data_IF_043188036759
#
_entry.id   IF_043188036759
#
_cell.length_a   1.000
_cell.length_b   1.000
_cell.length_c   1.000
_cell.angle_alpha   90.00
_cell.angle_beta   90.00
_cell.angle_gamma   90.00
#
_symmetry.space_group_name_H-M   'P 1'
#
loop_
_entity.id
_entity.type
_entity.pdbx_description
1 polymer ?
#
# COMPACT_ATOMS: atom_id res chain seq x y z
N UNK A 1 14.02 -0.31 10.43
CA UNK A 1 13.72 1.20 9.94
C UNK A 1 12.22 -0.05 8.68
N UNK A 2 11.16 0.70 9.10
CA UNK A 2 9.62 0.42 8.07
C UNK A 2 9.67 1.84 6.83
N UNK A 3 9.51 0.83 5.74
CA UNK A 3 9.19 1.80 4.08
C UNK A 3 7.25 1.72 4.98
N UNK A 4 6.44 2.79 4.91
CA UNK A 4 4.77 2.92 4.40
C UNK A 4 4.90 3.10 3.12
N UNK A 5 4.65 2.40 2.42
CA UNK A 5 4.11 3.02 0.41
C UNK A 5 2.30 3.19 0.54
N UNK A 6 2.31 4.25 0.87
CA UNK A 6 1.02 5.24 0.60
C UNK A 6 0.01 4.63 -0.96
N UNK A 7 -1.30 4.67 -0.58
CA UNK A 7 -2.21 4.43 -2.19
C UNK A 7 -1.75 5.88 -3.25
N UNK A 8 -1.33 4.96 -4.54
CA UNK A 8 -1.71 6.19 -5.58
C UNK A 8 -2.86 7.02 -6.03
N UNK A 9 -3.47 6.50 -5.30
CA UNK A 9 -5.09 7.17 -5.94
C UNK A 9 -4.67 8.90 -5.81
N UNK A 10 -4.53 9.26 -4.78
CA UNK A 10 -4.00 10.79 -4.54
C UNK A 10 -2.90 10.99 -3.46
N UNK A 11 -2.73 12.23 -3.29
CA UNK A 11 -1.43 12.63 -2.52
C UNK A 11 -2.24 12.44 -0.98
N UNK A 12 -1.42 12.38 0.34
CA UNK A 12 -1.26 12.32 1.56
C UNK A 12 -1.85 14.14 2.09
N UNK A 13 -3.40 14.40 2.64
CA UNK A 13 -3.71 15.38 3.11
C UNK A 13 -4.13 16.41 1.96
N UNK A 14 -4.57 15.19 0.40
CA UNK A 14 -6.15 15.85 -0.01
C UNK A 14 -7.25 15.65 0.37
N UNK A 15 -7.55 14.37 1.09
CA UNK A 15 -8.57 13.59 1.18
C UNK A 15 -8.96 12.54 0.10
N UNK A 16 -8.44 12.48 -0.63
CA UNK A 16 -8.54 11.97 -1.64
C UNK A 16 -8.16 9.96 -2.18
N UNK A 17 -6.96 9.65 -0.63
CA UNK A 17 -7.30 8.45 -0.94
C UNK A 17 -8.14 7.86 0.63
N UNK A 18 -8.84 9.06 1.16
CA UNK A 18 -10.07 8.53 1.88
C UNK A 18 -9.19 8.18 3.73
N UNK A 19 -9.92 7.11 4.22
CA UNK A 19 -9.44 6.06 5.56
C UNK A 19 -8.31 6.03 5.69
N UNK A 20 -7.64 5.65 4.13
CA UNK A 20 -5.97 5.00 4.14
C UNK A 20 -4.89 6.25 4.27
N UNK A 21 -5.83 7.61 4.18
CA UNK A 21 -4.07 8.65 4.51
C UNK A 21 -4.43 8.52 6.30
N UNK A 22 -4.81 8.83 6.69
CA UNK A 22 -5.73 8.77 8.24
C UNK A 22 -4.95 7.56 8.54
N UNK A 23 -4.49 6.42 8.34
CA UNK A 23 -4.16 4.51 8.95
C UNK A 23 -2.79 4.54 8.44
N UNK A 24 -2.38 5.51 7.38
CA UNK A 24 -0.90 5.76 7.40
C UNK A 24 0.15 6.66 7.99
N UNK A 25 -0.53 7.74 8.16
CA UNK A 25 -0.03 8.84 9.20
C UNK A 25 0.04 8.13 10.56
N UNK A 26 -1.22 7.82 10.91
CA UNK A 26 -1.09 7.45 12.39
C UNK A 26 0.36 6.35 12.66
N UNK A 27 -0.27 5.42 11.23
CA UNK A 27 0.83 3.98 11.63
C UNK A 27 2.57 4.93 11.52
N UNK A 28 3.13 5.81 10.55
CA UNK A 28 4.09 6.74 10.68
C UNK A 28 3.87 7.60 11.93
N UNK A 29 3.50 7.68 13.00
CA UNK A 29 3.37 8.58 14.06
C UNK A 29 3.67 7.24 15.31
N UNK A 30 2.95 6.15 15.29
CA UNK A 30 3.60 5.62 16.27
C UNK A 30 4.82 4.36 16.09
N UNK A 31 5.64 4.21 15.14
CA UNK A 31 6.35 3.77 14.87
C UNK A 31 7.68 4.07 15.72
N UNK A 32 7.94 5.72 15.29
CA UNK A 32 8.76 5.92 16.27
C UNK A 32 8.76 5.72 17.97
N UNK A 33 7.50 5.77 18.21
CA UNK A 33 7.22 5.45 20.02
C UNK A 33 7.14 4.45 19.99
N UNK A 34 7.41 3.19 19.29
CA UNK A 34 7.71 1.60 19.52
C UNK A 34 9.34 1.55 19.10
N UNK A 35 9.96 2.62 18.93
CA UNK A 35 11.60 2.06 18.96
C UNK A 35 11.87 1.76 17.81
N UNK A 36 11.12 1.93 16.60
CA UNK A 36 11.24 1.72 14.55
C UNK A 36 11.13 3.05 14.09
N UNK A 37 11.91 2.97 13.43
CA UNK A 37 12.23 4.18 12.42
C UNK A 37 11.39 4.14 11.20
N UNK A 38 10.36 5.15 10.94
CA UNK A 38 9.81 4.92 9.78
C UNK A 38 9.46 6.29 9.08
N UNK A 39 9.86 5.51 7.35
CA UNK A 39 9.61 6.26 6.05
C UNK A 39 7.51 6.31 5.25
N UNK A 40 7.72 7.59 4.93
CA UNK A 40 6.25 7.29 3.93
C UNK A 40 6.75 7.35 3.00
N UNK A 41 6.40 6.38 1.69
CA UNK A 41 6.86 6.96 -0.11
C UNK A 41 5.43 7.39 0.01
N UNK A 42 4.78 8.54 -0.60
CA UNK A 42 3.71 8.73 -1.08
C UNK A 42 3.61 9.57 -2.37
N UNK A 43 2.21 10.61 -3.15
CA UNK A 43 2.36 10.72 -4.30
C UNK A 43 2.99 11.94 -3.80
N UNK A 44 3.76 12.42 -5.60
CA UNK A 44 3.97 13.99 -5.22
C UNK A 44 3.05 14.80 -5.11
N UNK A 45 3.14 15.86 -3.74
CA UNK A 45 2.67 16.94 -3.78
C UNK A 45 1.37 16.11 -2.21
N UNK A 46 2.11 15.15 -1.57
CA UNK A 46 1.75 14.87 -0.64
C UNK A 46 2.44 16.44 0.84
N UNK A 47 0.91 16.04 1.75
CA UNK A 47 1.61 17.56 2.71
C UNK A 47 0.89 16.65 3.70
N UNK A 48 1.94 16.37 5.34
CA UNK A 48 0.84 16.28 6.84
C UNK A 48 1.25 17.32 7.54
N UNK A 49 1.17 18.66 6.93
CA UNK A 49 1.20 19.64 8.03
C UNK A 49 2.44 19.59 8.76
N UNK A 50 3.48 19.26 8.87
CA UNK A 50 4.81 18.92 9.72
C UNK A 50 4.26 17.84 10.50
N UNK A 51 3.75 16.85 10.36
CA UNK A 51 3.23 16.03 11.51
C UNK A 51 4.45 14.90 11.58
N UNK A 52 5.72 14.72 10.11
CA UNK A 52 6.60 14.22 10.26
C UNK A 52 7.50 14.65 11.02
N UNK A 53 7.97 16.04 11.21
CA UNK A 53 8.87 16.03 11.56
C UNK A 53 8.38 17.03 13.43
N UNK A 54 7.01 16.41 13.92
CA UNK A 54 6.43 16.28 15.02
C UNK A 54 6.73 15.31 15.57
N UNK A 55 6.55 14.06 14.77
CA UNK A 55 6.43 12.60 15.06
C UNK A 55 7.58 11.93 15.02
N UNK A 56 9.03 12.47 14.10
CA UNK A 56 10.03 11.77 14.06
C UNK A 56 9.78 10.45 12.94
N UNK A 57 9.00 10.72 11.87
CA UNK A 57 9.19 9.80 10.96
C UNK A 57 9.54 10.90 9.74
N UNK A 58 10.20 10.06 8.47
CA UNK A 58 10.43 10.85 7.18
C UNK A 58 9.25 10.37 6.36
N UNK A 59 8.76 11.63 5.47
CA UNK A 59 8.24 11.52 4.41
C UNK A 59 8.68 11.48 3.01
N UNK A 60 8.71 10.98 2.35
CA UNK A 60 9.39 10.94 0.35
C UNK A 60 8.71 11.21 -0.36
N UNK A 61 8.48 12.34 -1.32
CA UNK A 61 7.87 12.06 -2.32
C UNK A 61 8.36 11.38 -3.36
N UNK A 62 7.31 10.42 -3.81
CA UNK A 62 7.19 9.50 -4.96
C UNK A 62 7.56 9.99 -6.52
N UNK A 63 7.93 9.87 -7.22
CA UNK A 63 8.09 10.90 -9.03
C UNK A 63 6.89 11.05 -8.99
N UNK A 64 6.72 12.02 -9.72
CA UNK A 64 5.49 12.95 -10.08
C UNK A 64 4.76 11.61 -11.00
N UNK A 65 3.80 11.68 -11.31
CA UNK A 65 2.77 10.72 -11.92
C UNK A 65 1.40 10.46 -12.27
N UNK A 66 0.61 9.70 -13.22
CA UNK A 66 -0.74 10.11 -13.52
C UNK A 66 -0.87 8.97 -12.48
N UNK A 67 -1.97 10.03 -11.55
CA UNK A 67 -2.80 9.16 -10.41
C UNK A 67 -3.84 8.41 -10.94
N UNK A 68 -4.06 7.03 -10.01
CA UNK A 68 -4.79 5.82 -10.43
C UNK A 68 -6.27 5.84 -10.15
N UNK A 69 -7.02 5.85 -11.17
CA UNK A 69 -8.36 6.13 -10.95
C UNK A 69 -8.60 4.45 -9.46
N UNK A 70 -9.93 5.31 -8.51
CA UNK A 70 -10.35 4.93 -7.27
C UNK A 70 -10.53 3.53 -8.17
N UNK A 71 -10.21 2.32 -7.27
CA UNK A 71 -10.67 1.06 -7.19
C UNK A 71 -12.43 0.98 -7.63
N UNK A 72 -12.71 1.30 -6.43
CA UNK A 72 -14.74 1.01 -6.69
C UNK A 72 -15.53 1.61 -7.88
N UNK A 73 -14.24 2.28 -8.81
CA UNK A 73 -14.70 3.29 -9.84
C UNK A 73 -14.91 2.47 -10.86
N UNK A 74 -14.15 1.22 -11.36
CA UNK A 74 -13.90 0.33 -11.74
C UNK A 74 -14.86 -1.05 -11.57
N UNK A 75 -15.03 -1.62 -12.88
CA UNK A 75 -15.84 -3.13 -12.84
C UNK A 75 -15.00 -3.86 -12.29
N UNK A 76 -15.61 -4.61 -11.65
CA UNK A 76 -14.61 -5.95 -11.27
C UNK A 76 -13.93 -6.84 -12.00
N UNK A 77 -14.26 -7.04 -13.27
CA UNK A 77 -13.61 -8.24 -14.37
C UNK A 77 -12.77 -7.43 -14.75
N UNK A 78 -12.49 -5.83 -14.70
CA UNK A 78 -11.68 -5.35 -15.85
C UNK A 78 -10.24 -5.78 -15.76
N UNK A 79 -9.56 -5.58 -16.67
CA UNK A 79 -8.47 -6.30 -16.72
C UNK A 79 -7.39 -5.31 -16.06
N UNK A 80 -6.37 -6.00 -15.31
CA UNK A 80 -4.63 -5.00 -14.48
C UNK A 80 -4.05 -4.56 -15.67
N UNK A 81 -4.13 -3.16 -15.58
CA UNK A 81 -3.14 -2.51 -16.20
C UNK A 81 -2.47 -1.71 -15.51
N UNK A 82 -1.84 -0.75 -16.04
CA UNK A 82 -0.86 0.16 -15.89
C UNK A 82 -0.38 1.28 -16.82
N UNK A 83 -1.15 2.18 -16.57
CA UNK A 83 -0.91 3.52 -17.85
C UNK A 83 0.47 4.01 -17.99
N UNK A 84 0.88 4.53 -19.02
CA UNK A 84 2.15 5.34 -19.17
C UNK A 84 2.09 6.48 -18.19
N UNK A 85 3.04 6.35 -17.50
CA UNK A 85 3.42 7.88 -16.22
C UNK A 85 2.88 7.36 -15.10
N UNK A 86 1.70 6.34 -14.80
CA UNK A 86 1.30 5.80 -13.94
C UNK A 86 2.51 6.48 -12.33
N UNK A 87 1.40 6.66 -11.42
CA UNK A 87 2.15 7.20 -10.22
C UNK A 87 2.22 6.35 -9.34
N UNK A 88 1.06 4.86 -9.72
CA UNK A 88 1.65 3.93 -8.55
C UNK A 88 2.82 2.77 -9.30
N UNK A 89 2.94 2.87 -10.63
CA UNK A 89 4.35 2.44 -10.99
C UNK A 89 5.39 2.88 -10.81
N UNK A 90 5.45 4.46 -10.92
CA UNK A 90 6.80 5.05 -10.66
C UNK A 90 7.19 5.24 -9.23
N UNK A 91 6.01 5.12 -8.24
CA UNK A 91 6.15 4.72 -6.61
C UNK A 91 6.77 3.69 -6.23
N UNK A 92 6.85 2.56 -7.37
CA UNK A 92 6.96 1.21 -7.18
C UNK A 92 8.33 1.13 -7.38
N UNK A 93 8.89 1.56 -8.51
CA UNK A 93 9.90 1.79 -9.19
C UNK A 93 11.00 2.57 -7.69
N UNK A 94 10.71 3.88 -7.39
CA UNK A 94 10.97 4.18 -6.23
C UNK A 94 11.28 3.47 -5.11
N UNK A 95 10.17 2.72 -4.50
CA UNK A 95 10.78 1.71 -3.41
C UNK A 95 11.41 0.66 -3.84
N UNK A 96 11.29 -0.20 -5.22
CA UNK A 96 12.57 -1.17 -5.52
C UNK A 96 13.88 -0.81 -5.50
N UNK A 97 14.25 1.06 -5.65
CA UNK A 97 15.29 1.80 -5.68
C UNK A 97 15.79 1.77 -4.45
N UNK A 98 15.00 2.08 -3.39
CA UNK A 98 15.46 2.25 -1.87
C UNK A 98 14.98 1.07 -1.32
N UNK A 99 14.29 0.41 -1.23
CA UNK A 99 13.56 -1.24 -0.73
C UNK A 99 15.29 -1.34 0.16
N UNK A 100 16.69 -1.69 0.30
CA UNK A 100 17.67 -2.17 1.05
C UNK A 100 17.69 -0.70 2.45
N UNK A 101 17.45 -0.51 2.21
CA UNK A 101 17.48 0.88 3.48
C UNK A 101 16.01 0.15 4.98
N UNK A 102 15.77 -0.45 3.96
CA UNK A 102 13.85 -0.46 5.34
C UNK A 102 14.46 -2.57 5.63
N UNK A 103 13.82 -3.01 6.58
CA UNK A 103 13.85 -4.37 7.28
C UNK A 103 11.95 -4.82 6.35
N UNK A 104 11.54 -3.84 6.25
CA UNK A 104 9.94 -4.62 5.83
C UNK A 104 9.12 -3.18 5.18
N UNK A 105 8.25 -3.35 4.17
CA UNK A 105 7.95 -2.25 3.48
C UNK A 105 6.18 -2.76 3.45
N UNK A 106 5.45 -1.64 4.02
CA UNK A 106 4.08 -1.91 4.28
C UNK A 106 3.17 -1.32 3.08
N UNK A 107 2.41 -2.07 2.05
CA UNK A 107 1.32 -1.84 1.17
C UNK A 107 0.49 -1.41 1.51
N UNK A 108 -0.17 0.03 0.86
CA UNK A 108 -1.50 0.30 1.31
C UNK A 108 -2.34 0.40 0.21
N UNK A 109 -1.58 0.63 -1.09
CA UNK A 109 -2.13 0.35 -1.90
C UNK A 109 -2.97 -0.97 -2.37
N UNK A 110 -4.36 -0.46 -2.92
CA UNK A 110 -5.59 -1.55 -2.73
C UNK A 110 -5.08 -1.62 -4.48
N UNK A 111 -4.39 -2.20 -5.14
CA UNK A 111 -3.88 -2.38 -6.60
C UNK A 111 -2.94 -3.86 -6.73
N UNK A 112 -3.19 -4.59 -8.14
CA UNK A 112 -2.72 -6.06 -8.29
C UNK A 112 -0.94 -5.78 -8.32
N UNK A 113 -0.42 -4.48 -9.13
CA UNK A 113 0.94 -4.15 -9.19
C UNK A 113 1.66 -4.46 -7.74
N UNK A 114 1.22 -4.02 -6.34
CA UNK A 114 2.04 -4.07 -5.46
C UNK A 114 2.02 -5.44 -4.91
N UNK A 115 1.03 -6.33 -5.02
CA UNK A 115 0.99 -7.84 -4.86
C UNK A 115 2.01 -8.48 -5.44
N UNK A 116 1.90 -8.51 -6.98
CA UNK A 116 2.49 -9.02 -7.65
C UNK A 116 4.45 -8.70 -7.78
N UNK A 117 4.87 -7.30 -7.50
CA UNK A 117 6.16 -6.94 -6.97
C UNK A 117 6.51 -7.84 -5.90
N UNK A 118 6.10 -8.37 -5.06
CA UNK A 118 6.55 -9.34 -3.96
C UNK A 118 7.23 -10.35 -4.07
N UNK A 119 7.14 -10.89 -5.79
CA UNK A 119 8.22 -12.05 -6.06
C UNK A 119 9.11 -11.24 -6.58
N UNK A 120 9.70 -10.35 -6.69
CA UNK A 120 10.63 -9.40 -7.41
C UNK A 120 11.57 -8.79 -6.08
N UNK A 121 10.63 -7.94 -5.13
CA UNK A 121 11.73 -7.47 -3.84
C UNK A 121 12.58 -8.36 -3.44
N UNK A 122 13.72 -8.18 -2.97
CA UNK A 122 14.36 -8.36 -1.95
C UNK A 122 13.88 -8.08 -0.14
N UNK A 123 13.07 -6.93 0.00
CA UNK A 123 13.02 -6.85 1.33
C UNK A 123 11.70 -7.29 1.27
N UNK A 124 10.85 -7.79 2.01
CA UNK A 124 9.40 -8.12 2.64
C UNK A 124 8.88 -7.05 2.58
N UNK A 125 7.63 -7.56 1.51
CA UNK A 125 6.60 -6.53 1.46
C UNK A 125 5.03 -7.26 2.10
N UNK A 126 4.68 -6.45 2.92
CA UNK A 126 3.82 -6.47 3.86
C UNK A 126 2.22 -5.71 3.34
N UNK A 127 1.57 -6.49 3.01
CA UNK A 127 0.06 -5.88 1.92
C UNK A 127 -0.79 -5.64 3.30
N UNK A 128 -1.68 -4.52 3.74
CA UNK A 128 -2.86 -4.08 4.17
C UNK A 128 -3.68 -3.68 3.64
N UNK A 129 -4.68 -5.28 3.78
CA UNK A 129 -5.51 -4.96 2.48
C UNK A 129 -6.79 -3.94 3.32
N UNK A 130 -7.12 -3.32 2.79
CA UNK A 130 -7.83 -1.30 3.41
C UNK A 130 -9.51 -2.19 3.44
N UNK A 131 -9.92 -2.32 1.67
CA UNK A 131 -11.03 -2.72 1.34
C UNK A 131 -11.67 -4.47 1.40
N UNK A 132 -12.66 -4.76 1.43
CA UNK A 132 -13.31 -5.98 0.95
C UNK A 132 -13.02 -6.29 -0.57
N UNK A 133 -13.00 -7.61 -1.16
CA UNK A 133 -12.79 -8.13 -2.78
C UNK A 133 -14.09 -7.03 -3.41
N UNK A 134 -13.45 -6.64 -4.48
CA UNK A 134 -14.35 -5.43 -5.09
C UNK A 134 -13.46 -5.64 -6.88
N UNK A 135 -12.31 -6.69 -6.89
CA UNK A 135 -11.85 -6.78 -7.95
C UNK A 135 -10.88 -7.86 -8.35
N UNK A 136 -11.26 -8.62 -9.36
CA UNK A 136 -10.93 -9.93 -9.73
C UNK A 136 -9.39 -10.11 -9.77
N UNK A 137 -8.54 -9.14 -10.65
CA UNK A 137 -6.96 -9.06 -10.54
C UNK A 137 -6.24 -9.08 -8.78
N UNK A 138 -6.74 -8.08 -8.03
CA UNK A 138 -6.48 -7.75 -6.88
C UNK A 138 -7.11 -9.19 -5.87
N UNK A 139 -8.08 -9.98 -6.24
CA UNK A 139 -8.67 -11.55 -5.23
C UNK A 139 -7.55 -12.51 -5.61
N UNK A 140 -6.99 -12.29 -6.87
CA UNK A 140 -6.43 -13.29 -7.74
C UNK A 140 -4.62 -13.70 -7.19
N UNK A 141 -4.64 -12.29 -6.48
CA UNK A 141 -3.09 -11.99 -6.29
C UNK A 141 -3.39 -11.95 -4.47
N UNK A 142 -4.07 -11.99 -4.17
CA UNK A 142 -4.46 -11.95 -2.60
C UNK A 142 -4.18 -13.83 -2.10
N UNK A 143 -5.32 -14.18 -3.39
CA UNK A 143 -5.59 -15.73 -3.00
C UNK A 143 -4.38 -16.67 -3.54
N UNK A 144 -3.58 -15.83 -4.44
CA UNK A 144 -1.78 -16.69 -4.41
C UNK A 144 -1.19 -15.89 -3.43
N UNK A 145 -1.04 -15.22 -2.68
CA UNK A 145 -0.22 -14.59 -1.45
C UNK A 145 -0.52 -15.25 -0.48
N UNK A 146 -1.59 -15.78 -0.10
CA UNK A 146 -2.29 -16.32 1.26
C UNK A 146 -1.73 -17.47 0.94
N UNK A 147 -1.91 -18.64 -0.39
CA UNK A 147 -1.50 -19.73 -0.07
C UNK A 147 -0.10 -20.29 -0.09
N UNK A 148 0.46 -19.12 -0.96
CA UNK A 148 2.48 -19.28 -0.75
C UNK A 148 3.17 -18.18 0.64
N UNK A 149 2.76 -17.07 0.84
CA UNK A 149 2.97 -16.19 2.13
C UNK A 149 2.30 -15.58 2.85
N UNK A 150 1.40 -16.30 3.59
CA UNK A 150 0.16 -15.57 4.32
C UNK A 150 0.78 -14.35 5.32
N UNK A 151 1.90 -15.17 5.89
CA UNK A 151 2.43 -13.88 7.07
C UNK A 151 2.35 -12.67 5.90
N UNK A 152 2.18 -12.72 4.61
CA UNK A 152 2.35 -10.59 4.08
C UNK A 152 1.39 -10.39 3.55
N UNK A 153 -0.15 -11.05 4.52
CA UNK A 153 -1.37 -10.06 4.52
C UNK A 153 -2.07 -10.14 5.50
N UNK A 154 -2.43 -8.83 5.79
CA UNK A 154 -3.27 -7.88 6.68
C UNK A 154 -4.51 -7.52 6.18
N UNK A 155 -5.68 -8.07 7.14
CA UNK A 155 -6.83 -6.78 7.06
C UNK A 155 -7.46 -6.75 8.27
N UNK A 156 -8.67 -5.49 8.12
CA UNK A 156 -9.01 -5.13 9.73
C UNK A 156 -10.00 -5.67 10.33
N UNK A 157 -10.97 -6.87 9.21
CA UNK A 157 -11.71 -7.89 10.44
C UNK A 157 -12.00 -8.99 9.52
N UNK A 158 -12.27 -9.98 10.09
CA UNK A 158 -12.51 -11.06 9.81
C UNK A 158 -13.93 -11.27 8.71
N UNK A 159 -14.54 -10.31 8.63
CA UNK A 159 -15.71 -9.86 7.92
C UNK A 159 -15.43 -9.56 6.64
N UNK A 160 -14.62 -8.43 6.61
CA UNK A 160 -13.72 -7.87 5.47
C UNK A 160 -13.36 -9.51 4.84
N UNK A 161 -12.34 -10.35 5.54
CA UNK A 161 -11.32 -11.07 5.13
C UNK A 161 -12.09 -12.22 4.20
N UNK A 162 -13.33 -12.57 4.66
CA UNK A 162 -14.89 -13.22 4.32
C UNK A 162 -15.29 -12.64 2.52
N UNK A 163 -15.14 -11.56 2.41
CA UNK A 163 -15.15 -11.44 1.00
C UNK A 163 -14.02 -11.51 0.20
N UNK A 164 -13.50 -11.78 0.21
CA UNK A 164 -12.39 -12.74 -0.33
C UNK A 164 -12.57 -14.28 -0.95
N UNK A 165 -12.41 -14.74 -2.27
CA UNK A 165 -12.52 -15.78 -2.28
C UNK A 165 -12.09 -17.20 -1.65
N UNK A 166 -10.86 -17.00 -1.11
CA UNK A 166 -10.51 -17.91 0.08
C UNK A 166 -11.00 -18.12 1.05
N UNK A 167 -12.49 -17.34 1.37
CA UNK A 167 -13.26 -17.10 2.81
C UNK A 167 -12.88 -16.87 3.55
N UNK A 168 -11.60 -15.82 3.84
CA UNK A 168 -11.06 -15.25 5.63
C UNK A 168 -9.88 -16.36 5.71
N UNK A 169 -9.56 -17.44 5.47
CA UNK A 169 -8.53 -18.16 5.43
C UNK A 169 -6.99 -17.11 4.74
N UNK A 170 -7.18 -16.60 4.05
CA UNK A 170 -6.07 -15.34 3.78
C UNK A 170 -5.60 -14.49 4.30
N UNK A 171 -5.88 -14.42 5.58
CA UNK A 171 -5.37 -13.39 6.72
C UNK A 171 -5.31 -14.17 7.92
N UNK A 172 -5.43 -15.34 8.50
CA UNK A 172 -5.45 -16.32 9.49
C UNK A 172 -3.68 -16.95 9.34
#
# INVERSE_FOLDING_TARGET
QVLLVSTAVAPLGSGGGGGVELLVVNLAKILPRLGHGATVLAPAGSDVAGLDREHGFELLSAPEGRLEGMAQHRARGSEASVSPGSALAKTWLEAARIQRRFDVIVNFCFDWLPMYQTYAFSTPIVHWVQMGSQSDPVDDMVARLASEMPQRLACYTRAQAMTFPSGGEAFT
#
